data_IF_242531918754
#
_entry.id   IF_242531918754
#
_cell.length_a   1.000
_cell.length_b   1.000
_cell.length_c   1.000
_cell.angle_alpha   90.00
_cell.angle_beta   90.00
_cell.angle_gamma   90.00
#
_symmetry.space_group_name_H-M   'P 1'
#
loop_
_entity.id
_entity.type
_entity.pdbx_description
1 polymer ?
#
# COMPACT_ATOMS: atom_id res chain seq x y z
N UNK A 1 -21.69 3.44 -20.62
CA UNK A 1 -20.55 3.57 -19.81
C UNK A 1 -18.93 3.42 -19.77
N UNK A 2 -18.50 4.38 -20.18
CA UNK A 2 -16.55 4.22 -20.83
C UNK A 2 -16.25 4.10 -19.77
N UNK A 3 -16.16 2.91 -18.69
CA UNK A 3 -14.92 3.18 -17.86
C UNK A 3 -13.21 3.13 -18.25
N UNK A 4 -12.57 3.83 -18.40
CA UNK A 4 -11.40 4.21 -18.69
C UNK A 4 -10.45 3.47 -17.56
N UNK A 5 -9.76 2.52 -18.40
CA UNK A 5 -8.95 1.49 -17.39
C UNK A 5 -8.08 2.38 -17.36
N UNK A 6 -7.99 3.14 -16.08
CA UNK A 6 -6.29 3.48 -15.73
C UNK A 6 -5.75 2.58 -15.21
N UNK A 7 -5.09 2.50 -15.78
CA UNK A 7 -3.48 1.44 -15.76
C UNK A 7 -2.65 2.57 -14.75
N UNK A 8 -3.31 1.80 -13.39
CA UNK A 8 -2.13 2.51 -11.77
C UNK A 8 -0.75 1.22 -12.12
N UNK A 9 -0.03 1.40 -13.15
CA UNK A 9 1.24 0.26 -13.40
C UNK A 9 2.15 0.83 -12.58
N UNK A 10 2.49 2.23 -12.44
CA UNK A 10 3.55 2.61 -12.02
C UNK A 10 3.55 3.60 -10.69
N UNK A 11 4.11 2.64 -9.96
CA UNK A 11 4.71 2.95 -8.31
C UNK A 11 4.67 4.38 -8.10
N UNK A 12 4.24 5.20 -7.91
CA UNK A 12 3.99 6.92 -7.42
C UNK A 12 5.73 7.05 -7.26
N UNK A 13 6.69 7.64 -7.48
CA UNK A 13 8.06 8.69 -6.81
C UNK A 13 7.40 9.04 -5.39
N UNK A 14 6.53 9.90 -5.08
CA UNK A 14 5.93 10.45 -4.26
C UNK A 14 4.68 9.34 -2.39
N UNK A 15 4.77 10.25 -2.01
CA UNK A 15 4.01 9.36 -1.08
C UNK A 15 2.29 9.90 -1.15
N UNK A 16 2.07 8.75 -0.96
CA UNK A 16 0.24 9.37 -1.50
C UNK A 16 -0.31 9.99 -0.37
N UNK A 17 0.40 9.94 1.00
CA UNK A 17 -0.38 10.97 2.20
C UNK A 17 -0.10 12.17 2.31
N UNK A 18 1.41 12.91 1.63
CA UNK A 18 1.67 13.83 2.03
C UNK A 18 2.53 14.53 0.70
N UNK A 19 2.75 13.62 -0.31
CA UNK A 19 2.83 14.10 -1.63
C UNK A 19 4.56 14.46 -1.50
N UNK A 20 5.23 14.18 -0.34
CA UNK A 20 6.98 13.84 -0.35
C UNK A 20 7.19 13.32 -1.27
N UNK A 21 9.07 13.71 -1.86
CA UNK A 21 9.66 12.90 -2.70
C UNK A 21 9.97 11.74 -1.84
N UNK A 22 9.91 10.52 -2.75
CA UNK A 22 10.27 9.27 -2.16
C UNK A 22 11.75 8.76 -2.33
N UNK A 23 12.54 8.81 -1.14
CA UNK A 23 13.85 8.24 -1.47
C UNK A 23 14.19 6.84 -1.95
N UNK A 24 15.22 6.55 -2.80
CA UNK A 24 15.17 5.00 -2.87
C UNK A 24 15.01 3.93 -2.04
N UNK A 25 15.27 4.18 -0.96
CA UNK A 25 15.03 2.96 0.43
C UNK A 25 13.83 2.39 0.81
N UNK A 26 12.78 3.85 0.44
CA UNK A 26 11.31 4.47 0.89
C UNK A 26 10.81 3.56 -0.32
N UNK A 27 11.25 4.06 -1.45
CA UNK A 27 10.73 3.04 -2.93
C UNK A 27 11.08 1.25 -3.02
N UNK A 28 12.07 1.21 -2.00
CA UNK A 28 12.89 -0.12 -2.42
C UNK A 28 11.40 -0.56 -1.69
N UNK A 29 11.25 -1.01 -0.21
CA UNK A 29 10.51 -1.11 0.89
C UNK A 29 8.84 -1.28 0.19
N UNK A 30 8.56 -0.32 -1.00
CA UNK A 30 7.47 -0.05 -1.03
C UNK A 30 7.29 -0.96 -2.14
N UNK A 31 8.24 -1.61 -2.58
CA UNK A 31 8.52 -2.47 -3.79
C UNK A 31 8.44 -3.68 -3.13
N UNK A 32 9.07 -4.47 -1.83
CA UNK A 32 9.35 -5.40 -1.44
C UNK A 32 8.47 -6.05 -0.75
N UNK A 33 7.27 -4.93 -0.31
CA UNK A 33 5.79 -4.88 0.28
C UNK A 33 4.69 -5.35 -0.22
N UNK A 34 5.10 -4.44 -1.65
CA UNK A 34 3.53 -4.48 -2.47
C UNK A 34 2.63 -3.55 -1.96
N UNK A 35 2.80 -2.53 -0.98
CA UNK A 35 1.89 -1.78 -0.53
C UNK A 35 1.54 -0.54 -1.25
N UNK A 36 0.91 0.58 -0.93
CA UNK A 36 0.83 1.72 -1.08
C UNK A 36 2.37 2.84 -1.55
N UNK A 37 2.63 3.13 -2.20
CA UNK A 37 3.74 4.46 -1.89
C UNK A 37 3.68 5.18 -0.99
N UNK A 38 4.03 4.98 0.42
CA UNK A 38 4.24 5.19 1.56
C UNK A 38 6.11 6.22 2.01
N UNK A 39 6.14 7.05 2.46
CA UNK A 39 7.40 7.24 2.91
C UNK A 39 7.23 6.72 4.34
N UNK A 40 8.49 6.66 5.11
CA UNK A 40 8.86 6.06 6.14
C UNK A 40 7.99 6.04 7.46
N UNK A 41 7.37 7.28 7.74
CA UNK A 41 6.68 7.45 8.45
C UNK A 41 5.28 6.76 8.42
N UNK A 42 4.89 7.58 7.79
CA UNK A 42 3.65 7.15 6.75
C UNK A 42 3.40 5.57 6.54
N UNK A 43 4.60 4.85 5.99
CA UNK A 43 4.63 3.42 6.02
C UNK A 43 4.54 2.76 7.31
N UNK A 44 5.05 3.31 8.76
CA UNK A 44 5.05 2.89 9.65
C UNK A 44 3.57 3.19 10.54
N UNK A 45 2.82 3.29 10.01
CA UNK A 45 1.81 3.70 10.17
C UNK A 45 0.21 2.65 9.51
N UNK A 46 0.83 1.89 8.61
CA UNK A 46 0.40 0.43 8.29
C UNK A 46 0.66 -0.70 8.96
N UNK A 47 -0.40 -0.87 10.02
CA UNK A 47 -0.98 -1.70 10.26
C UNK A 47 -0.77 -2.87 9.39
N UNK A 48 0.07 -4.42 8.93
CA UNK A 48 -0.23 -5.13 8.24
C UNK A 48 -1.71 -6.00 9.11
N UNK A 49 -2.46 -5.94 8.37
CA UNK A 49 -3.81 -6.91 8.71
C UNK A 49 -2.86 -8.37 8.24
N UNK A 50 -2.60 -8.84 9.53
CA UNK A 50 -2.38 -10.72 9.15
C UNK A 50 -3.71 -11.38 8.64
N UNK A 51 -3.36 -11.80 7.68
CA UNK A 51 -4.03 -12.57 6.96
C UNK A 51 -5.27 -13.30 8.18
N UNK A 52 -6.18 -13.12 8.68
CA UNK A 52 -6.66 -13.78 9.41
C UNK A 52 -7.54 -14.75 8.69
N UNK A 53 -6.39 -16.25 8.54
CA UNK A 53 -7.21 -17.90 8.46
C UNK A 53 -8.56 -17.62 8.91
N UNK A 54 -9.96 -17.30 7.84
CA UNK A 54 -11.23 -17.17 8.03
C UNK A 54 -11.54 -18.35 9.10
N UNK A 55 -11.91 -18.50 10.73
CA UNK A 55 -11.99 -19.12 11.32
C UNK A 55 -13.24 -18.45 12.16
N UNK A 56 -14.17 -17.87 11.16
CA UNK A 56 -15.79 -17.13 11.59
C UNK A 56 -16.57 -18.08 11.60
N UNK A 57 -16.15 -19.15 13.28
CA UNK A 57 -17.24 -20.17 13.26
C UNK A 57 -18.51 -19.49 14.33
N UNK A 58 -19.30 -19.04 13.05
CA UNK A 58 -20.51 -18.85 13.63
C UNK A 58 -21.31 -20.04 14.07
N UNK A 59 -21.07 -20.08 15.53
CA UNK A 59 -22.17 -20.83 16.47
C UNK A 59 -23.52 -20.08 16.47
N UNK A 60 -24.00 -21.49 15.95
CA UNK A 60 -25.47 -21.03 16.06
C UNK A 60 -26.14 -22.44 17.08
#
# INVERSE_FOLDING_TARGET
>A
MDLEERTLDTIDDRCEECGAQLTREELQAVLESGGPSLCKIHAAEVVPLAEEEATFEGEE
#
